data_IF_787228608607
#
_entry.id   IF_787228608607
#
_cell.length_a   1.000
_cell.length_b   1.000
_cell.length_c   1.000
_cell.angle_alpha   90.00
_cell.angle_beta   90.00
_cell.angle_gamma   90.00
#
_symmetry.space_group_name_H-M   'P 1'
#
loop_
_entity.id
_entity.type
_entity.pdbx_description
1 polymer ?
#
# COMPACT_ATOMS: atom_id res chain seq x y z
N UNK A 1 0.77 67.74 69.12
CA UNK A 1 1.57 66.46 68.20
C UNK A 1 0.81 64.94 68.30
N UNK A 2 0.00 65.07 67.17
CA UNK A 2 -0.70 63.73 67.25
C UNK A 2 -0.01 62.60 66.55
N UNK A 3 0.00 61.54 67.29
CA UNK A 3 0.48 60.53 66.51
C UNK A 3 -0.71 59.42 66.00
N UNK A 4 -0.47 59.20 64.64
CA UNK A 4 -1.64 58.05 63.94
C UNK A 4 -0.82 57.05 64.00
N UNK A 5 -1.47 56.46 64.80
CA UNK A 5 -1.49 54.37 63.86
C UNK A 5 -1.68 54.17 62.78
N UNK A 6 -1.51 53.62 62.35
CA UNK A 6 -2.06 52.95 60.55
C UNK A 6 -1.67 51.23 61.34
N UNK A 7 -3.24 51.03 61.40
CA UNK A 7 -3.43 49.62 61.27
C UNK A 7 -3.00 49.28 59.91
N UNK A 8 -1.69 48.66 59.92
CA UNK A 8 -1.89 46.90 58.55
C UNK A 8 -2.36 46.10 58.49
N UNK A 9 -3.57 45.93 57.77
CA UNK A 9 -4.31 44.86 57.26
C UNK A 9 -3.96 44.00 56.50
N UNK A 10 -2.99 42.71 57.14
CA UNK A 10 -2.44 41.47 56.06
C UNK A 10 -3.70 40.98 55.42
N UNK A 11 -4.13 41.11 54.26
CA UNK A 11 -4.96 39.97 53.60
C UNK A 11 -4.52 38.54 53.47
N UNK A 12 -4.58 37.63 54.24
CA UNK A 12 -3.72 36.29 53.41
C UNK A 12 -4.94 35.92 52.13
N UNK A 13 -4.27 36.24 51.08
CA UNK A 13 -4.97 35.74 49.70
C UNK A 13 -4.46 34.29 49.79
N UNK A 14 -5.58 33.10 50.05
CA UNK A 14 -5.11 31.66 49.68
C UNK A 14 -5.09 31.25 48.66
N UNK A 15 -4.32 31.29 47.92
CA UNK A 15 -3.99 30.85 46.39
C UNK A 15 -4.42 29.34 46.28
N UNK A 16 -6.06 29.17 45.30
CA UNK A 16 -6.30 28.31 45.20
C UNK A 16 -6.06 27.78 43.91
N UNK A 17 -5.15 26.40 44.16
CA UNK A 17 -4.74 26.32 42.70
C UNK A 17 -5.81 25.75 41.93
N UNK A 18 -6.00 25.89 40.54
CA UNK A 18 -6.54 25.34 39.40
C UNK A 18 -6.48 23.76 39.81
N UNK A 19 -7.26 23.34 39.94
CA UNK A 19 -7.57 21.67 39.56
C UNK A 19 -7.63 21.45 38.15
N UNK A 20 -6.35 21.46 37.79
CA UNK A 20 -6.96 20.98 35.98
C UNK A 20 -7.19 19.71 35.89
N UNK A 21 -8.89 20.09 35.70
CA UNK A 21 -9.85 19.06 35.36
C UNK A 21 -9.67 18.34 34.26
N UNK A 22 -9.02 17.57 33.92
CA UNK A 22 -8.71 16.68 32.52
C UNK A 22 -10.16 16.69 32.01
N UNK A 23 -10.55 17.19 30.57
CA UNK A 23 -11.70 17.52 30.19
C UNK A 23 -11.95 16.26 29.59
N UNK A 24 -12.66 15.50 30.21
CA UNK A 24 -13.59 13.74 29.64
C UNK A 24 -13.56 13.89 28.46
N UNK A 25 -13.07 13.78 27.60
CA UNK A 25 -13.13 13.40 25.88
C UNK A 25 -14.94 13.60 25.64
N UNK A 26 -15.12 13.52 24.71
CA UNK A 26 -16.50 13.47 24.46
C UNK A 26 -16.56 12.36 24.00
N UNK A 27 -17.66 11.69 24.45
CA UNK A 27 -17.72 10.00 23.78
C UNK A 27 -17.86 9.95 22.21
N UNK A 28 -18.89 11.05 22.01
CA UNK A 28 -19.53 11.33 20.32
C UNK A 28 -18.28 12.03 19.56
N UNK A 29 -17.20 12.42 20.21
CA UNK A 29 -16.25 12.96 19.40
C UNK A 29 -15.69 11.87 18.15
N UNK A 30 -15.83 12.37 16.68
CA UNK A 30 -15.35 11.39 15.92
C UNK A 30 -13.95 10.91 16.48
N UNK A 31 -13.82 9.48 16.06
CA UNK A 31 -12.22 8.98 16.27
C UNK A 31 -11.55 9.67 15.37
N UNK A 32 -10.22 9.58 14.65
CA UNK A 32 -9.41 10.18 14.12
C UNK A 32 -8.92 8.49 13.45
N UNK A 33 -8.80 9.06 12.00
CA UNK A 33 -7.48 7.84 11.38
C UNK A 33 -6.56 7.89 11.94
N UNK A 34 -5.28 7.24 12.85
CA UNK A 34 -4.12 7.57 12.61
C UNK A 34 -3.05 7.07 11.90
N UNK A 35 -1.86 8.16 10.85
CA UNK A 35 -1.34 7.36 10.13
C UNK A 35 0.29 7.84 10.88
N UNK A 36 0.89 6.59 11.03
CA UNK A 36 2.12 7.00 11.72
C UNK A 36 3.13 6.62 10.56
N UNK A 37 3.94 7.51 10.06
CA UNK A 37 5.16 7.46 9.35
C UNK A 37 6.57 6.99 10.27
N UNK A 38 6.75 5.58 10.92
CA UNK A 38 8.01 5.25 10.83
C UNK A 38 9.47 5.88 11.01
N UNK A 39 10.23 6.60 11.72
CA UNK A 39 11.39 6.39 11.78
C UNK A 39 12.31 4.66 11.54
N UNK A 40 12.34 4.27 10.32
CA UNK A 40 13.38 3.12 10.08
C UNK A 40 14.36 3.85 9.24
N UNK A 41 14.94 4.94 9.90
CA UNK A 41 15.97 5.65 8.67
C UNK A 41 15.78 5.65 7.35
N UNK A 42 16.58 5.22 6.34
CA UNK A 42 16.28 5.14 4.92
C UNK A 42 15.16 4.21 4.52
N UNK A 43 14.07 4.77 4.13
CA UNK A 43 12.82 3.92 3.74
C UNK A 43 11.93 4.06 3.87
N UNK A 44 10.77 3.55 3.88
CA UNK A 44 9.44 3.86 3.79
C UNK A 44 8.72 2.65 4.71
N UNK A 45 8.11 3.38 5.65
CA UNK A 45 7.45 2.21 7.13
C UNK A 45 5.87 3.00 7.28
N UNK A 46 5.05 2.56 6.92
CA UNK A 46 3.58 3.66 7.69
C UNK A 46 2.64 2.95 8.10
N UNK A 47 2.41 2.90 9.39
CA UNK A 47 1.50 2.23 10.03
C UNK A 47 -0.17 3.17 10.03
N UNK A 48 -1.18 2.66 9.39
CA UNK A 48 -2.77 3.40 9.71
C UNK A 48 -3.20 2.54 10.61
N UNK A 49 -3.92 3.19 11.50
CA UNK A 49 -5.18 2.50 12.24
C UNK A 49 -6.42 3.05 11.54
N UNK A 50 -7.52 2.73 11.95
CA UNK A 50 -8.68 2.86 11.25
C UNK A 50 -9.28 3.92 12.81
N UNK A 51 -10.70 4.34 12.92
CA UNK A 51 -11.12 4.69 13.95
C UNK A 51 -11.47 3.25 14.67
N UNK A 52 -11.95 2.44 14.35
CA UNK A 52 -12.37 1.15 15.10
C UNK A 52 -10.77 0.33 15.80
N UNK A 53 -10.12 0.80 15.09
CA UNK A 53 -8.68 0.07 15.47
C UNK A 53 -7.84 -1.08 14.72
N UNK A 54 -8.33 -1.08 13.30
CA UNK A 54 -7.85 -2.08 12.53
C UNK A 54 -6.51 -1.43 11.57
N UNK A 55 -5.88 -2.24 11.82
CA UNK A 55 -4.44 -1.95 11.12
C UNK A 55 -3.98 -1.90 9.28
N UNK A 56 -3.87 -1.48 8.75
CA UNK A 56 -3.13 -1.32 7.38
C UNK A 56 -1.31 -0.77 7.43
N UNK A 57 -0.79 -2.09 7.06
CA UNK A 57 0.60 -1.08 6.67
C UNK A 57 1.13 -0.63 5.43
N UNK A 58 1.96 0.35 5.03
CA UNK A 58 2.26 0.39 3.89
C UNK A 58 3.61 0.31 3.98
N UNK A 59 4.94 -0.40 3.20
CA UNK A 59 5.82 -0.64 3.41
C UNK A 59 6.48 -1.18 4.70
N UNK A 60 7.75 -1.67 5.23
CA UNK A 60 8.35 -1.65 6.20
C UNK A 60 9.80 -1.75 6.68
N UNK A 61 10.18 -0.54 5.58
CA UNK A 61 11.78 0.07 5.77
C UNK A 61 12.67 -0.84 5.39
N UNK A 62 14.03 -0.74 5.12
CA UNK A 62 14.88 -1.93 4.89
C UNK A 62 15.22 -2.40 6.19
N UNK A 63 14.78 -2.62 7.41
CA UNK A 63 14.95 -3.19 8.67
C UNK A 63 14.05 -3.40 9.62
N UNK A 64 13.92 -4.29 9.95
CA UNK A 64 12.50 -4.73 10.82
C UNK A 64 11.83 -3.62 11.77
N UNK A 65 10.56 -3.25 11.22
CA UNK A 65 10.21 -2.85 12.47
C UNK A 65 9.21 -3.13 13.19
N UNK A 66 9.65 -4.00 14.03
CA UNK A 66 9.00 -4.43 15.06
C UNK A 66 9.07 -4.10 16.36
N UNK A 67 10.11 -3.13 16.89
CA UNK A 67 9.89 -2.61 17.83
C UNK A 67 9.16 -1.45 18.04
N UNK A 68 8.98 -0.84 16.70
CA UNK A 68 8.10 0.18 16.58
C UNK A 68 6.69 -0.22 16.59
N UNK A 69 6.26 -0.56 16.03
CA UNK A 69 4.92 -2.26 15.84
C UNK A 69 4.47 -2.33 17.40
N UNK A 70 5.46 -2.73 18.15
CA UNK A 70 5.51 -3.21 19.11
C UNK A 70 4.72 -2.20 20.52
N UNK A 71 5.51 -1.18 19.87
CA UNK A 71 5.41 0.51 20.74
C UNK A 71 3.97 0.96 20.63
N UNK A 72 3.84 0.88 18.98
CA UNK A 72 2.30 1.22 18.75
C UNK A 72 1.31 0.15 19.21
N UNK A 73 1.53 -0.92 19.81
CA UNK A 73 0.56 -1.89 20.28
C UNK A 73 -0.24 -2.53 18.86
N UNK A 74 0.33 -2.60 18.18
CA UNK A 74 0.16 -3.45 16.41
C UNK A 74 0.50 -4.87 17.01
N UNK A 75 -0.75 -5.84 17.05
CA UNK A 75 -0.81 -7.00 17.31
C UNK A 75 -0.70 -7.89 15.72
N UNK A 76 -1.76 -7.35 14.90
CA UNK A 76 -2.50 -8.28 13.95
C UNK A 76 -2.65 -7.19 12.65
N UNK A 77 -2.20 -7.43 11.80
CA UNK A 77 -2.44 -6.33 10.31
C UNK A 77 -3.38 -6.87 9.37
N UNK A 78 -4.73 -5.96 9.13
CA UNK A 78 -5.56 -6.37 8.23
C UNK A 78 -5.12 -6.24 6.94
N UNK A 79 -4.17 -5.42 6.07
CA UNK A 79 -3.94 -5.21 5.28
C UNK A 79 -2.54 -4.63 4.98
N UNK A 80 -1.52 -5.44 4.49
CA UNK A 80 -0.26 -5.28 4.32
C UNK A 80 -0.06 -4.72 2.68
N UNK A 81 0.38 -3.84 2.36
CA UNK A 81 0.53 -3.50 1.07
C UNK A 81 2.32 -3.20 0.90
N UNK A 82 2.65 -3.75 0.42
CA UNK A 82 4.17 -3.40 -0.55
C UNK A 82 3.93 -2.45 -1.65
N UNK A 83 4.60 -0.83 -1.70
CA UNK A 83 4.59 -0.20 -2.82
C UNK A 83 5.27 -1.11 -3.39
N UNK A 84 6.59 -1.42 -4.16
CA UNK A 84 7.25 -1.71 -4.63
C UNK A 84 8.71 -2.16 -3.99
N UNK A 85 9.82 -3.59 -4.90
CA UNK A 85 10.04 -4.63 -4.41
C UNK A 85 11.72 -3.69 -4.02
N UNK A 86 11.60 -2.75 -4.06
CA UNK A 86 12.92 -2.31 -3.59
C UNK A 86 13.21 -2.75 -1.80
N UNK A 87 14.47 -2.47 -1.53
CA UNK A 87 14.84 -3.32 0.00
C UNK A 87 14.26 -2.44 1.08
N UNK A 88 14.17 -1.05 0.74
CA UNK A 88 14.07 0.36 2.03
C UNK A 88 12.53 0.37 1.93
N UNK A 89 11.83 -0.65 1.63
CA UNK A 89 10.55 -0.92 1.20
C UNK A 89 10.13 -2.37 2.05
N UNK A 90 10.65 -2.84 1.13
CA UNK A 90 10.31 -4.50 1.83
C UNK A 90 11.06 -5.17 2.31
N UNK A 91 12.40 -4.66 2.96
CA UNK A 91 12.97 -5.34 3.67
C UNK A 91 12.38 -5.81 5.01
N UNK A 92 11.88 -4.98 5.73
CA UNK A 92 11.40 -5.60 7.25
C UNK A 92 9.73 -6.40 6.80
N UNK A 93 9.82 -6.65 5.59
CA UNK A 93 8.10 -7.33 5.56
C UNK A 93 7.98 -8.77 6.00
N UNK A 94 9.58 -9.37 5.92
CA UNK A 94 9.64 -10.58 6.44
C UNK A 94 9.53 -11.05 8.13
N UNK A 95 10.36 -10.25 8.43
CA UNK A 95 9.80 -10.04 9.93
C UNK A 95 8.68 -9.60 10.36
N UNK A 96 7.68 -8.63 9.77
CA UNK A 96 6.44 -8.68 9.68
C UNK A 96 5.54 -9.58 9.98
N UNK A 97 5.90 -10.27 8.61
CA UNK A 97 4.80 -11.70 8.65
C UNK A 97 5.21 -12.56 9.30
N UNK A 98 6.18 -12.89 9.90
CA UNK A 98 6.94 -13.58 11.33
C UNK A 98 5.97 -13.63 12.04
N UNK A 99 6.22 -12.14 12.59
CA UNK A 99 5.81 -11.93 14.03
C UNK A 99 4.38 -11.41 14.16
N UNK A 100 3.80 -11.40 13.15
CA UNK A 100 2.25 -10.61 13.31
C UNK A 100 1.19 -11.25 12.69
N UNK A 101 0.14 -11.79 12.76
CA UNK A 101 -1.01 -12.42 11.51
C UNK A 101 -1.02 -10.96 10.10
N UNK A 102 -1.67 -11.42 9.08
CA UNK A 102 -1.59 -10.57 8.23
C UNK A 102 -2.59 -11.20 7.44
N UNK A 103 -3.73 -10.85 7.36
CA UNK A 103 -4.95 -11.01 6.29
C UNK A 103 -4.67 -11.31 5.48
N UNK A 104 -4.56 -9.99 4.76
CA UNK A 104 -4.11 -9.62 3.29
C UNK A 104 -2.94 -9.04 2.64
N UNK A 105 -1.98 -9.47 1.84
CA UNK A 105 -0.96 -8.89 1.07
C UNK A 105 -1.02 -8.37 -0.18
N UNK A 106 -0.82 -7.21 -0.53
CA UNK A 106 -0.87 -6.42 -1.39
C UNK A 106 0.58 -5.63 -2.17
N UNK A 107 0.87 -6.55 -3.58
CA UNK A 107 2.20 -5.58 -4.07
C UNK A 107 1.90 -5.47 -5.56
N UNK A 108 2.74 -4.74 -6.10
CA UNK A 108 2.49 -4.54 -7.46
C UNK A 108 2.79 -5.30 -8.93
N UNK A 109 2.75 -7.18 -8.26
CA UNK A 109 2.77 -8.09 -9.21
C UNK A 109 4.01 -8.06 -9.90
N UNK A 110 4.37 -7.24 -9.42
CA UNK A 110 5.86 -7.76 -10.82
C UNK A 110 7.26 -8.13 -10.09
N UNK A 111 7.41 -9.10 -10.46
CA UNK A 111 8.51 -9.97 -10.22
C UNK A 111 9.72 -8.88 -9.80
N UNK A 112 10.67 -9.83 -8.69
CA UNK A 112 12.30 -8.83 -8.93
C UNK A 112 13.12 -10.21 -8.59
N UNK A 113 14.08 -9.96 -8.90
CA UNK A 113 15.06 -11.13 -8.83
C UNK A 113 16.22 -11.30 -7.49
N UNK A 114 15.66 -10.29 -6.68
CA UNK A 114 16.60 -10.09 -5.44
C UNK A 114 16.19 -10.96 -4.15
N UNK A 115 16.74 -11.42 -3.24
CA UNK A 115 16.82 -12.54 -2.32
C UNK A 115 15.73 -12.03 -1.89
N UNK A 116 16.11 -11.23 -1.09
CA UNK A 116 14.98 -10.55 -0.21
C UNK A 116 13.65 -10.57 -0.63
N UNK A 117 12.98 -10.59 -2.17
CA UNK A 117 11.86 -10.28 -2.64
C UNK A 117 11.29 -12.08 -2.87
N UNK A 118 12.53 -12.67 -2.97
CA UNK A 118 11.65 -13.99 -3.26
C UNK A 118 11.94 -14.69 -2.04
N UNK A 119 12.36 -14.66 -0.49
CA UNK A 119 12.30 -15.01 0.30
C UNK A 119 10.75 -14.32 1.12
N UNK A 120 10.35 -12.86 0.74
CA UNK A 120 8.98 -12.45 1.49
C UNK A 120 8.06 -13.27 0.60
N UNK A 121 7.80 -13.67 -0.94
CA UNK A 121 6.77 -13.90 -1.77
C UNK A 121 7.01 -15.34 -1.07
N UNK A 122 7.94 -16.12 -0.88
CA UNK A 122 7.64 -17.31 -0.29
C UNK A 122 7.47 -17.63 1.03
N UNK A 123 7.43 -16.67 1.54
CA UNK A 123 6.90 -16.36 3.08
C UNK A 123 5.51 -16.26 3.14
N UNK A 124 4.81 -15.49 2.47
CA UNK A 124 3.69 -15.03 2.27
C UNK A 124 2.92 -16.10 1.31
N UNK A 125 3.30 -17.10 0.41
CA UNK A 125 2.99 -18.43 0.14
C UNK A 125 2.92 -19.35 1.44
N UNK A 126 4.03 -19.69 2.08
CA UNK A 126 4.17 -20.41 3.37
C UNK A 126 3.15 -20.35 4.75
N UNK A 127 2.77 -18.95 4.75
CA UNK A 127 1.78 -18.45 5.70
C UNK A 127 0.07 -18.42 5.30
N UNK A 128 0.02 -18.79 3.97
CA UNK A 128 -1.33 -18.41 3.28
C UNK A 128 -1.84 -17.49 3.44
N UNK A 129 -0.96 -16.41 3.12
CA UNK A 129 -1.40 -14.85 3.50
C UNK A 129 -2.46 -14.29 1.92
N UNK A 130 -3.31 -14.20 2.24
CA UNK A 130 -4.41 -13.79 1.00
C UNK A 130 -3.54 -12.97 0.24
N UNK A 131 -3.12 -12.70 -1.33
CA UNK A 131 -2.45 -12.13 -2.02
C UNK A 131 -3.33 -12.08 -3.26
N UNK A 132 -2.95 -10.41 -3.21
CA UNK A 132 -3.37 -9.64 -3.95
C UNK A 132 -2.52 -8.64 -4.95
N UNK A 133 -2.80 -9.21 -6.28
CA UNK A 133 -1.99 -8.04 -7.05
C UNK A 133 -2.76 -6.85 -7.11
N UNK A 134 -1.86 -5.30 -7.01
CA UNK A 134 -2.58 -4.21 -7.12
C UNK A 134 -3.27 -3.62 -8.46
N UNK A 135 -4.16 -4.04 -7.90
CA UNK A 135 -4.99 -2.96 -9.74
C UNK A 135 -6.19 -1.99 -9.37
N UNK A 136 -6.63 -1.45 -10.10
CA UNK A 136 -7.51 -0.34 -9.54
C UNK A 136 -8.64 -0.68 -9.64
N UNK A 137 -8.87 -0.28 -7.97
CA UNK A 137 -9.93 -0.98 -6.53
C UNK A 137 -10.22 -0.22 -5.34
N UNK A 138 -11.26 -0.22 -5.12
CA UNK A 138 -11.82 0.57 -3.55
C UNK A 138 -11.45 -0.78 -2.67
N UNK A 139 -10.75 -0.66 -1.74
CA UNK A 139 -10.79 -1.69 -0.47
C UNK A 139 -11.63 -0.88 0.81
N UNK A 140 -12.18 -1.10 1.07
CA UNK A 140 -13.13 -0.58 2.12
C UNK A 140 -12.83 -1.40 3.45
N UNK A 141 -12.05 -0.60 5.03
CA UNK A 141 -11.90 -1.37 5.71
C UNK A 141 -12.51 -0.24 7.18
N UNK A 142 -13.37 -0.96 7.61
CA UNK A 142 -14.39 -0.25 8.61
C UNK A 142 -14.68 1.07 8.17
N UNK A 143 -13.93 2.44 8.48
CA UNK A 143 -14.46 3.78 8.21
C UNK A 143 -14.11 3.98 6.92
N UNK A 144 -12.93 3.73 6.67
CA UNK A 144 -12.15 4.59 5.93
C UNK A 144 -12.08 3.49 4.51
N UNK A 145 -11.89 4.73 3.01
CA UNK A 145 -11.60 3.08 2.01
C UNK A 145 -10.03 3.62 1.57
N UNK A 146 -9.80 2.75 0.95
CA UNK A 146 -8.40 2.91 0.35
C UNK A 146 -8.74 2.85 -1.53
N UNK A 147 -8.19 3.10 -2.38
CA UNK A 147 -8.50 3.29 -3.74
C UNK A 147 -6.88 3.03 -4.08
N UNK A 148 -6.96 1.63 -4.71
CA UNK A 148 -5.61 1.14 -5.29
C UNK A 148 -5.64 2.34 -6.60
N UNK A 149 -4.43 2.82 -7.25
CA UNK A 149 -4.34 3.72 -8.12
C UNK A 149 -4.09 3.05 -9.57
N UNK A 150 -4.27 3.39 -10.74
CA UNK A 150 -3.85 2.20 -11.87
C UNK A 150 -2.42 2.45 -11.66
N UNK A 151 -2.08 0.90 -11.96
CA UNK A 151 -0.40 1.14 -12.16
C UNK A 151 0.17 1.22 -14.09
N UNK A 152 0.99 1.80 -14.35
CA UNK A 152 1.57 1.95 -15.94
C UNK A 152 1.69 0.81 -16.63
N UNK A 153 0.82 1.00 -17.40
CA UNK A 153 1.56 -0.98 -17.63
C UNK A 153 3.12 -1.42 -18.44
N UNK A 154 3.57 -0.54 -18.74
CA UNK A 154 5.00 -0.50 -19.53
C UNK A 154 5.81 0.96 -19.28
N UNK A 155 6.51 1.04 -17.66
CA UNK A 155 7.35 1.80 -17.66
C UNK A 155 8.42 1.19 -16.91
N UNK A 156 9.42 1.46 -17.41
CA UNK A 156 10.98 1.00 -16.87
C UNK A 156 10.74 1.45 -14.83
N UNK A 157 11.98 0.58 -14.64
CA UNK A 157 12.13 0.80 -13.10
C UNK A 157 11.26 0.08 -12.28
N UNK A 158 11.31 0.21 -11.25
CA UNK A 158 10.61 -0.78 -9.96
C UNK A 158 9.79 0.32 -9.41
N UNK A 159 10.03 1.94 -9.11
CA UNK A 159 10.01 2.87 -8.89
C UNK A 159 8.70 3.73 -9.58
N UNK A 160 8.30 3.41 -11.04
CA UNK A 160 7.43 3.50 -11.57
C UNK A 160 6.49 3.31 -11.47
N UNK A 161 6.44 1.67 -10.87
CA UNK A 161 5.00 0.84 -10.62
C UNK A 161 5.46 0.81 -9.39
N UNK A 162 5.42 1.97 -8.38
CA UNK A 162 4.54 1.98 -7.03
C UNK A 162 3.15 1.83 -6.94
N UNK A 163 2.56 0.84 -5.70
CA UNK A 163 1.35 1.04 -6.11
C UNK A 163 0.82 2.03 -5.34
N UNK A 164 0.44 3.08 -6.14
CA UNK A 164 -0.46 4.10 -5.50
C UNK A 164 -1.56 4.07 -4.56
N UNK A 165 -1.95 4.73 -3.60
CA UNK A 165 -2.85 4.84 -2.88
C UNK A 165 -3.82 5.67 -2.42
N UNK A 166 -5.00 6.22 -2.39
CA UNK A 166 -5.54 7.12 -1.75
C UNK A 166 -6.61 6.56 -0.54
N UNK A 167 -6.05 7.29 0.35
CA UNK A 167 -6.98 6.98 1.59
C UNK A 167 -7.94 8.01 2.02
N UNK A 168 -9.45 7.51 1.94
CA UNK A 168 -10.07 8.36 2.32
C UNK A 168 -11.10 8.04 3.79
N UNK A 169 -11.60 9.08 4.58
CA UNK A 169 -11.92 9.28 5.59
C UNK A 169 -12.76 10.21 5.92
N UNK A 170 -13.97 10.38 5.76
CA UNK A 170 -15.05 11.80 5.12
C UNK A 170 -14.58 12.69 4.21
N UNK A 171 -13.83 13.80 4.65
CA UNK A 171 -12.80 14.81 4.04
C UNK A 171 -11.79 14.65 4.11
N UNK A 172 -11.25 14.05 5.15
CA UNK A 172 -10.05 13.83 5.25
C UNK A 172 -9.42 12.46 4.15
N UNK A 173 -8.52 13.35 3.17
CA UNK A 173 -7.25 12.65 1.97
C UNK A 173 -6.00 12.29 2.64
N UNK A 174 -5.71 11.15 2.06
CA UNK A 174 -3.97 10.89 2.08
C UNK A 174 -3.72 10.46 1.13
N UNK A 175 -2.50 10.80 0.27
CA UNK A 175 -2.21 10.21 -0.97
C UNK A 175 -0.81 9.90 -0.41
N UNK A 176 -0.77 8.17 -0.53
CA UNK A 176 0.78 7.56 -0.40
C UNK A 176 1.59 7.12 -2.18
N UNK A 177 2.54 7.45 -2.48
CA UNK A 177 3.08 7.52 -3.76
C UNK A 177 3.68 6.31 -3.71
N UNK A 178 4.57 5.70 -2.43
CA UNK A 178 5.81 5.14 -2.83
C UNK A 178 7.11 5.86 -3.66
N UNK A 179 7.85 5.26 -3.94
CA UNK A 179 8.87 6.05 -4.77
C UNK A 179 8.54 6.62 -6.10
N UNK A 180 7.38 6.97 -6.52
CA UNK A 180 6.75 7.12 -8.10
C UNK A 180 7.45 8.39 -8.07
N UNK A 181 8.31 7.87 -9.55
CA UNK A 181 8.72 9.18 -9.97
C UNK A 181 7.57 9.88 -11.44
N UNK A 182 8.12 10.81 -11.94
CA UNK A 182 7.73 12.12 -12.79
C UNK A 182 6.53 11.16 -13.99
N UNK A 183 7.18 10.01 -14.50
CA UNK A 183 6.22 9.65 -15.46
C UNK A 183 5.44 8.43 -14.87
N UNK A 184 5.15 8.36 -13.53
CA UNK A 184 3.98 7.74 -12.52
C UNK A 184 3.05 8.67 -12.20
N UNK A 185 3.89 9.85 -11.55
CA UNK A 185 3.11 10.95 -11.39
C UNK A 185 2.05 11.36 -12.44
N UNK A 186 3.07 11.60 -13.69
CA UNK A 186 1.98 12.45 -14.79
C UNK A 186 0.89 10.95 -15.53
N UNK A 187 1.30 9.96 -15.50
CA UNK A 187 0.65 8.71 -15.73
C UNK A 187 -1.07 9.09 -14.84
N UNK A 188 -0.68 9.30 -13.47
CA UNK A 188 -1.98 9.15 -12.70
C UNK A 188 -2.82 10.48 -13.18
N UNK A 189 -1.94 11.82 -12.94
CA UNK A 189 -2.73 13.21 -13.31
C UNK A 189 -3.37 13.12 -14.81
N UNK A 190 -2.87 12.63 -15.77
CA UNK A 190 -3.53 12.23 -17.16
C UNK A 190 -4.78 11.08 -17.08
N UNK A 191 -5.50 10.75 -15.79
CA UNK A 191 -6.26 9.44 -15.78
C UNK A 191 -7.22 10.71 -14.74
N UNK A 192 -6.88 11.34 -14.13
CA UNK A 192 -7.69 12.38 -13.36
C UNK A 192 -7.72 11.48 -12.39
N UNK A 193 -6.86 10.80 -11.58
CA UNK A 193 -6.77 10.19 -10.34
C UNK A 193 -5.97 10.71 -9.14
N UNK A 194 -5.39 11.88 -9.64
CA UNK A 194 -4.71 12.43 -8.31
C UNK A 194 -5.95 13.65 -7.83
N UNK A 195 -6.30 13.95 -6.50
CA UNK A 195 -6.92 14.98 -6.09
C UNK A 195 -6.28 15.91 -4.95
N UNK A 196 -7.17 16.87 -4.63
CA UNK A 196 -6.78 17.98 -3.60
C UNK A 196 -6.94 16.67 -2.05
N UNK A 197 -5.67 17.09 -1.84
CA UNK A 197 -5.04 16.21 -0.27
C UNK A 197 -5.11 16.69 0.85
N UNK A 198 -5.35 16.35 2.21
CA UNK A 198 -5.12 16.95 3.56
C UNK A 198 -3.75 16.25 3.68
N UNK A 199 -3.28 15.10 3.29
CA UNK A 199 -2.00 14.43 3.40
C UNK A 199 -1.00 13.88 2.29
N UNK A 200 0.13 14.57 1.70
CA UNK A 200 1.11 13.87 0.96
C UNK A 200 2.06 13.26 1.82
N UNK A 201 2.37 11.72 1.20
CA UNK A 201 3.61 10.89 1.68
C UNK A 201 4.28 11.53 0.41
N UNK A 202 5.66 12.13 0.68
CA UNK A 202 6.60 13.06 -0.29
C UNK A 202 6.74 11.52 -0.91
N UNK A 203 6.95 11.75 -2.41
CA UNK A 203 7.06 10.75 -3.26
C UNK A 203 8.55 10.25 -3.12
N UNK A 204 9.50 9.39 -3.07
CA UNK A 204 10.86 8.90 -3.88
C UNK A 204 11.67 9.61 -2.66
N UNK A 205 11.27 9.56 -1.13
CA UNK A 205 12.15 10.03 -0.27
C UNK A 205 12.30 11.43 -0.01
N UNK A 206 12.21 12.53 -1.45
CA UNK A 206 11.84 13.81 -1.30
C UNK A 206 13.21 14.01 -2.76
N UNK A 207 13.18 13.14 -3.64
CA UNK A 207 14.29 12.88 -4.48
C UNK A 207 13.93 13.83 -5.64
N UNK A 208 15.26 14.70 -6.52
CA UNK A 208 13.79 15.34 -7.80
C UNK A 208 13.54 15.10 -8.63
N UNK A 209 13.71 13.76 -8.95
CA UNK A 209 12.00 12.74 -9.47
C UNK A 209 10.85 12.77 -9.30
N UNK A 210 11.39 12.93 -7.60
CA UNK A 210 10.16 12.33 -7.11
C UNK A 210 8.58 13.03 -7.24
N UNK A 211 8.40 14.28 -8.08
CA UNK A 211 7.88 15.01 -8.20
C UNK A 211 7.77 16.14 -9.17
N UNK A 212 6.35 16.91 -9.91
CA UNK A 212 6.23 17.70 -11.01
C UNK A 212 5.54 18.82 -9.71
N UNK A 213 5.64 20.25 -10.28
CA UNK A 213 5.10 21.25 -9.61
C UNK A 213 3.46 21.09 -10.06
N UNK A 214 3.11 20.44 -11.66
CA UNK A 214 1.54 19.96 -11.75
C UNK A 214 0.87 19.06 -10.92
N UNK A 215 1.93 18.29 -10.63
CA UNK A 215 1.34 17.07 -9.31
C UNK A 215 0.92 17.66 -7.96
N UNK A 216 2.29 18.31 -7.86
CA UNK A 216 1.98 18.98 -6.29
C UNK A 216 0.68 20.50 -6.12
N UNK A 217 0.69 20.95 -7.17
CA UNK A 217 -0.44 21.96 -7.84
C UNK A 217 -1.89 21.55 -8.03
N UNK A 218 -1.95 20.41 -8.04
CA UNK A 218 -3.39 19.22 -8.23
C UNK A 218 -3.71 18.96 -7.37
N UNK A 219 -2.44 18.08 -6.50
CA UNK A 219 -2.59 17.19 -5.18
C UNK A 219 -2.77 18.42 -4.08
N UNK A 220 -2.04 19.44 -3.96
CA UNK A 220 -2.32 20.92 -3.03
C UNK A 220 -2.52 20.32 -1.35
N UNK A 221 -1.36 19.72 -1.32
CA UNK A 221 -1.41 19.06 0.17
C UNK A 221 -1.26 20.46 1.47
N UNK A 222 -2.09 19.87 2.14
CA UNK A 222 -1.58 20.98 3.42
C UNK A 222 -0.86 20.39 4.52
N UNK A 223 -0.19 19.00 4.63
CA UNK A 223 1.27 18.26 5.39
C UNK A 223 1.53 17.67 4.13
N UNK A 224 2.72 17.52 4.26
CA UNK A 224 3.65 16.30 3.21
C UNK A 224 4.66 16.14 4.61
N UNK A 225 4.47 14.64 4.35
CA UNK A 225 5.36 13.86 5.03
C UNK A 225 6.49 13.18 4.14
N UNK A 226 7.78 13.30 4.40
CA UNK A 226 9.11 12.45 3.67
C UNK A 226 9.78 11.72 4.94
N UNK A 227 9.70 10.38 4.28
CA UNK A 227 10.30 9.09 5.33
C UNK A 227 11.22 9.49 4.65
N UNK A 228 12.88 9.46 5.60
CA UNK A 228 13.87 9.76 5.01
C UNK A 228 14.98 9.62 6.17
N UNK A 229 16.21 8.59 6.12
CA UNK A 229 16.89 8.47 6.92
C UNK A 229 18.07 9.58 6.70
N UNK A 230 18.59 10.36 8.00
CA UNK A 230 19.48 11.35 8.66
C UNK A 230 21.08 10.79 7.97
N UNK A 231 21.14 9.35 7.69
CA UNK A 231 22.74 9.16 6.65
C UNK A 231 22.47 8.65 5.67
N UNK A 232 21.57 9.29 5.02
CA UNK A 232 21.02 8.42 3.66
C UNK A 232 22.37 8.72 2.58
N UNK A 233 22.85 7.70 1.80
CA UNK A 233 23.78 8.12 0.67
C UNK A 233 22.81 8.99 -0.12
N UNK A 234 22.03 8.97 -0.85
CA UNK A 234 21.53 9.61 -1.63
C UNK A 234 21.25 10.81 -1.70
N UNK A 235 21.44 11.91 -0.66
CA UNK A 235 21.19 13.45 -0.72
C UNK A 235 19.94 13.73 -0.78
N UNK A 236 18.99 12.71 0.20
CA UNK A 236 17.85 13.34 -0.02
C UNK A 236 17.31 13.75 1.51
N UNK A 237 16.11 14.22 1.59
CA UNK A 237 15.33 14.97 0.17
C UNK A 237 16.54 16.27 0.01
N UNK A 238 16.03 16.21 -1.46
CA UNK A 238 16.96 17.66 -1.93
C UNK A 238 16.43 18.75 -1.94
N UNK A 239 17.41 19.67 -1.70
CA UNK A 239 16.70 21.61 -1.64
C UNK A 239 15.63 21.71 -2.86
N UNK A 240 15.47 21.08 -3.92
CA UNK A 240 14.53 21.46 -4.26
C UNK A 240 13.20 20.84 -4.67
N UNK A 241 13.43 19.80 -3.78
CA UNK A 241 12.13 19.11 -3.40
C UNK A 241 11.69 19.97 -2.16
N UNK A 242 12.35 19.81 -1.21
CA UNK A 242 12.13 20.91 -0.15
C UNK A 242 11.30 22.21 -0.44
N UNK A 243 11.77 22.80 -1.22
CA UNK A 243 11.23 24.35 -1.57
C UNK A 243 10.05 24.18 -2.71
N UNK A 244 10.05 23.03 -3.49
CA UNK A 244 8.62 22.72 -4.24
C UNK A 244 7.39 22.22 -3.06
N UNK A 245 7.62 20.88 -1.94
CA UNK A 245 7.09 20.96 -1.04
C UNK A 245 5.90 22.46 -0.21
N UNK A 246 7.24 22.84 -0.27
CA UNK A 246 7.04 23.84 1.19
C UNK A 246 6.10 25.25 0.46
N UNK A 247 6.44 25.46 -0.92
CA UNK A 247 5.53 26.41 -1.77
C UNK A 247 4.24 26.00 -2.03
N UNK A 248 3.48 24.37 -1.67
CA UNK A 248 2.53 24.39 -1.65
C UNK A 248 1.81 23.66 -0.35
N UNK A 249 2.71 23.23 0.68
CA UNK A 249 1.89 22.97 1.75
C UNK A 249 2.16 24.04 3.14
N UNK A 250 1.40 23.54 3.86
CA UNK A 250 1.27 24.47 5.28
C UNK A 250 2.64 23.73 6.05
N UNK A 251 2.75 22.63 6.17
CA UNK A 251 3.55 21.90 6.61
C UNK A 251 4.64 20.62 6.50
N UNK A 252 5.83 20.54 6.02
CA UNK A 252 6.72 19.61 5.65
C UNK A 252 7.69 18.84 7.10
N UNK A 253 7.04 17.60 6.91
CA UNK A 253 7.55 17.09 7.94
C UNK A 253 8.60 15.86 7.95
N UNK A 254 9.53 15.72 8.22
CA UNK A 254 10.65 14.82 8.06
C UNK A 254 11.04 13.56 9.04
N UNK A 255 10.90 12.61 8.88
CA UNK A 255 11.37 11.45 10.02
C UNK A 255 13.01 11.37 10.17
N UNK A 256 13.87 12.50 9.51
CA UNK A 256 15.12 12.46 10.04
C UNK A 256 15.39 13.85 11.15
N UNK A 257 14.11 14.06 10.67
CA UNK A 257 14.32 15.47 12.14
C UNK A 257 13.33 15.66 13.26
N UNK A 258 12.12 14.68 12.61
CA UNK A 258 11.34 15.39 13.80
C UNK A 258 10.75 13.58 14.56
N UNK A 259 11.88 12.63 13.89
CA UNK A 259 11.38 11.42 14.12
C UNK A 259 9.92 10.75 13.50
N UNK A 260 9.68 9.87 14.38
CA UNK A 260 7.84 9.54 13.85
C UNK A 260 7.00 10.46 14.25
N UNK A 261 6.63 10.43 12.57
CA UNK A 261 5.69 11.44 12.74
C UNK A 261 4.17 10.93 12.47
N UNK A 262 3.46 10.69 13.44
CA UNK A 262 1.87 10.67 13.06
C UNK A 262 0.61 11.85 12.92
N UNK A 263 -0.29 11.54 11.69
CA UNK A 263 -1.03 12.21 11.76
C UNK A 263 -2.44 11.68 11.65
N UNK A 264 -2.93 12.65 12.32
CA UNK A 264 -4.49 12.02 12.79
C UNK A 264 -5.42 12.64 11.90
N UNK A 265 -6.20 12.05 11.53
CA UNK A 265 -7.12 12.87 10.37
C UNK A 265 -8.44 12.52 10.84
N UNK A 266 -9.51 13.45 10.41
CA UNK A 266 -10.63 13.98 11.58
C UNK A 266 -11.60 13.70 10.16
N UNK A 267 -12.95 12.84 9.89
CA UNK A 267 -13.66 12.63 9.01
C UNK A 267 -14.35 14.13 8.52
N UNK A 268 -13.85 15.07 9.41
CA UNK A 268 -14.83 16.70 8.82
C UNK A 268 -13.24 17.60 8.03
N UNK A 269 -12.44 16.38 7.81
CA UNK A 269 -11.10 17.24 7.10
C UNK A 269 -9.80 18.11 8.03
N UNK A 270 -10.34 18.09 8.98
CA UNK A 270 -9.20 18.23 9.78
C UNK A 270 -8.18 17.34 10.30
N UNK A 271 -6.73 17.81 10.92
CA UNK A 271 -5.73 17.09 10.53
C UNK A 271 -5.04 17.76 12.27
N UNK A 272 -4.69 16.77 13.04
CA UNK A 272 -3.70 17.29 14.02
C UNK A 272 -2.18 16.12 13.62
N UNK A 273 -0.83 16.82 13.97
CA UNK A 273 0.38 16.32 13.65
C UNK A 273 1.00 15.73 14.87
N UNK A 274 1.46 14.98 15.32
CA UNK A 274 2.19 13.99 16.54
C UNK A 274 3.39 13.42 16.41
N UNK A 275 4.85 14.46 16.85
CA UNK A 275 6.50 13.84 16.54
C UNK A 275 7.03 13.04 17.12
N UNK A 276 8.29 12.48 17.01
CA UNK A 276 9.01 12.05 17.87
C UNK A 276 8.30 10.68 18.44
N UNK A 277 8.91 10.93 20.02
CA UNK A 277 8.36 9.53 21.19
C UNK A 277 7.69 9.54 21.20
N UNK A 278 6.67 10.83 21.38
CA UNK A 278 5.32 11.23 21.05
C UNK A 278 4.49 10.68 20.68
N UNK A 279 4.53 10.22 18.98
CA UNK A 279 3.83 9.33 18.06
C UNK A 279 3.77 7.97 18.79
N UNK A 280 4.42 7.24 19.51
CA UNK A 280 4.37 6.49 20.38
C UNK A 280 3.68 5.93 21.79
N UNK A 281 3.69 7.03 22.02
CA UNK A 281 3.22 6.86 23.38
C UNK A 281 1.34 6.80 23.02
N UNK A 282 0.74 5.34 23.73
CA UNK A 282 -0.19 5.08 23.14
C UNK A 282 -1.26 5.70 24.50
N UNK A 283 -0.52 6.54 25.92
CA UNK A 283 -0.77 6.82 26.82
C UNK A 283 -1.06 8.44 26.53
N UNK A 284 -0.75 8.66 25.67
CA UNK A 284 -1.05 10.28 25.19
C UNK A 284 -1.92 10.17 24.29
N UNK A 285 -2.12 9.31 23.23
CA UNK A 285 -3.52 8.89 22.74
C UNK A 285 -4.27 8.99 23.17
N UNK A 286 -4.00 8.02 24.51
CA UNK A 286 -5.20 7.54 24.93
C UNK A 286 -5.64 8.94 26.21
N UNK A 287 -4.79 9.81 26.57
CA UNK A 287 -4.95 10.90 27.14
C UNK A 287 -6.10 11.99 26.55
N UNK A 288 -5.55 12.13 25.07
CA UNK A 288 -6.34 12.62 23.84
C UNK A 288 -7.63 11.86 23.95
N UNK A 289 -8.17 10.86 24.48
CA UNK A 289 -9.45 10.15 24.33
C UNK A 289 -9.62 9.51 23.32
N UNK A 290 -8.82 9.30 22.48
CA UNK A 290 -8.80 8.41 20.63
C UNK A 290 -8.92 7.67 20.87
N UNK A 291 -8.00 6.66 21.83
CA UNK A 291 -8.28 5.05 21.92
C UNK A 291 -8.04 4.27 23.22
N UNK A 292 -8.59 3.48 23.25
CA UNK A 292 -8.73 2.73 24.36
C UNK A 292 -8.12 1.23 24.67
N UNK A 293 -6.81 0.95 24.55
CA UNK A 293 -6.22 -0.29 24.17
C UNK A 293 -6.83 -1.33 24.83
N UNK A 294 -7.22 -1.15 26.30
CA UNK A 294 -8.28 -2.13 26.86
C UNK A 294 -9.49 -2.44 26.17
N UNK A 295 -10.56 -1.54 25.14
CA UNK A 295 -11.37 -1.96 24.70
C UNK A 295 -11.42 -3.08 23.36
N UNK A 296 -9.79 -2.99 22.98
CA UNK A 296 -9.44 -4.34 22.19
C UNK A 296 -9.11 -5.40 22.81
N UNK A 297 -9.99 -6.25 23.11
CA UNK A 297 -9.98 -7.39 23.62
C UNK A 297 -9.89 -8.46 21.74
N UNK A 298 -8.61 -9.76 22.27
CA UNK A 298 -8.45 -10.42 21.29
C UNK A 298 -9.76 -11.22 21.20
N UNK A 299 -10.49 -11.27 19.99
CA UNK A 299 -11.28 -11.85 19.54
C UNK A 299 -12.67 -11.93 20.29
N UNK A 300 -13.45 -11.00 19.43
CA UNK A 300 -14.70 -11.20 19.11
C UNK A 300 -14.59 -11.72 17.46
N UNK A 301 -15.52 -13.31 17.52
CA UNK A 301 -15.11 -13.95 16.20
C UNK A 301 -16.11 -13.40 14.85
N UNK A 302 -16.34 -11.96 15.16
CA UNK A 302 -17.22 -11.40 14.00
C UNK A 302 -15.73 -10.68 13.36
N UNK A 303 -15.65 -11.64 12.53
CA UNK A 303 -14.37 -11.12 11.75
C UNK A 303 -15.03 -10.21 10.40
N UNK A 304 -14.45 -8.52 10.30
CA UNK A 304 -14.93 -7.93 10.05
C UNK A 304 -14.03 -8.49 8.71
N UNK A 305 -14.44 -8.93 7.56
CA UNK A 305 -14.35 -9.70 6.63
C UNK A 305 -13.59 -8.04 5.75
N UNK A 306 -12.79 -7.81 5.17
CA UNK A 306 -12.48 -7.23 3.97
C UNK A 306 -13.59 -6.94 2.70
N UNK A 307 -14.38 -5.99 3.40
CA UNK A 307 -15.28 -5.90 2.23
C UNK A 307 -14.53 -5.09 1.03
N UNK A 308 -14.54 -6.23 0.05
CA UNK A 308 -14.10 -6.10 -1.45
C UNK A 308 -15.13 -5.40 -2.14
N UNK A 309 -15.73 -4.07 -1.88
CA UNK A 309 -16.58 -3.69 -2.72
C UNK A 309 -16.15 -3.15 -4.08
N UNK A 310 -16.09 -3.20 -5.00
CA UNK A 310 -15.70 -3.81 -6.36
C UNK A 310 -16.55 -2.65 -6.55
N UNK A 311 -15.87 -1.20 -6.62
CA UNK A 311 -16.19 0.04 -6.57
C UNK A 311 -15.06 0.40 -7.86
N UNK A 312 -15.24 0.40 -9.30
CA UNK A 312 -14.32 0.89 -9.96
C UNK A 312 -14.64 2.25 -9.96
N UNK A 313 -13.20 2.94 -9.90
CA UNK A 313 -13.49 4.62 -10.14
C UNK A 313 -14.27 5.16 -11.10
N UNK A 314 -15.37 5.62 -11.24
CA UNK A 314 -15.99 6.25 -12.26
C UNK A 314 -15.13 6.40 -13.40
N UNK A 315 -14.85 5.40 -14.25
CA UNK A 315 -14.71 5.73 -15.40
C UNK A 315 -15.96 5.14 -16.37
N UNK A 316 -16.50 5.99 -17.01
CA UNK A 316 -17.70 6.25 -17.82
C UNK A 316 -18.43 5.25 -18.71
N UNK A 317 -19.74 4.86 -17.78
CA UNK A 317 -20.39 3.48 -18.05
C UNK A 317 -19.62 2.69 -19.73
N UNK A 318 -19.28 1.61 -19.42
CA UNK A 318 -19.39 0.63 -20.29
C UNK A 318 -19.40 -0.60 -19.69
N UNK A 319 -20.03 -1.93 -20.19
CA UNK A 319 -20.00 -2.99 -19.68
C UNK A 319 -19.16 -3.47 -19.96
N UNK A 320 -18.55 -4.58 -18.46
CA UNK A 320 -18.04 -4.76 -17.77
C UNK A 320 -17.53 -6.11 -18.83
N UNK A 321 -16.09 -5.92 -19.74
CA UNK A 321 -15.32 -6.60 -20.92
C UNK A 321 -14.46 -7.69 -19.80
N UNK A 322 -14.36 -9.18 -20.04
CA UNK A 322 -13.04 -9.62 -19.38
C UNK A 322 -12.31 -9.49 -19.35
N UNK A 323 -11.43 -8.53 -20.07
CA UNK A 323 -9.97 -7.69 -19.87
C UNK A 323 -9.92 -6.36 -18.55
N UNK A 324 -11.40 -6.81 -17.98
CA UNK A 324 -11.90 -5.86 -16.78
C UNK A 324 -11.47 -6.95 -15.52
N UNK A 325 -11.30 -8.23 -16.11
CA UNK A 325 -11.74 -9.01 -14.38
C UNK A 325 -10.89 -10.02 -14.75
N UNK A 326 -10.02 -10.04 -15.59
CA UNK A 326 -8.78 -11.25 -15.84
C UNK A 326 -7.36 -10.45 -15.95
N UNK A 327 -6.55 -10.65 -15.64
CA UNK A 327 -4.84 -10.06 -16.18
C UNK A 327 -3.97 -11.79 -16.76
N UNK A 328 -3.44 -11.20 -17.45
CA UNK A 328 -2.25 -11.97 -18.62
C UNK A 328 -0.80 -11.57 -18.14
N UNK A 329 0.16 -12.47 -17.64
CA UNK A 329 1.66 -12.13 -17.58
C UNK A 329 2.10 -13.05 -18.03
N UNK A 330 2.87 -12.89 -18.92
CA UNK A 330 4.17 -13.77 -19.53
C UNK A 330 5.18 -13.88 -18.79
N UNK A 331 6.12 -14.80 -18.17
CA UNK A 331 7.58 -15.38 -17.85
C UNK A 331 8.21 -15.73 -18.73
N UNK A 332 9.06 -15.34 -19.29
CA UNK A 332 9.93 -15.90 -20.52
C UNK A 332 11.13 -16.56 -19.70
N UNK A 333 11.34 -17.48 -19.51
CA UNK A 333 12.61 -18.27 -18.53
C UNK A 333 13.90 -17.62 -19.57
N UNK A 334 14.65 -17.08 -18.31
CA UNK A 334 16.42 -16.72 -19.08
C UNK A 334 16.70 -17.91 -19.51
N UNK A 335 17.38 -17.61 -20.76
CA UNK A 335 18.29 -19.01 -21.33
C UNK A 335 19.70 -19.13 -20.89
N UNK A 336 19.72 -19.60 -20.17
CA UNK A 336 21.20 -19.74 -19.54
C UNK A 336 21.39 -21.30 -20.29
N UNK A 337 22.58 -21.47 -21.12
CA UNK A 337 23.00 -22.55 -21.93
C UNK A 337 23.03 -24.15 -21.25
N UNK A 338 22.99 -23.97 -20.43
CA UNK A 338 23.00 -25.41 -19.09
C UNK A 338 21.38 -25.81 -19.06
N UNK A 339 21.10 -26.73 -19.95
CA UNK A 339 19.37 -27.54 -19.54
C UNK A 339 18.56 -26.46 -19.43
N UNK A 340 17.71 -26.39 -20.41
CA UNK A 340 16.76 -25.32 -20.16
C UNK A 340 15.46 -25.98 -19.16
N UNK A 341 15.10 -25.26 -17.86
CA UNK A 341 14.19 -25.36 -17.04
C UNK A 341 12.80 -25.12 -18.29
N UNK A 342 12.54 -25.60 -18.78
CA UNK A 342 10.40 -25.75 -19.30
C UNK A 342 10.03 -24.75 -18.29
N UNK A 343 10.11 -25.65 -17.45
CA UNK A 343 8.96 -24.94 -15.87
C UNK A 343 9.28 -23.53 -15.11
N UNK A 344 10.81 -22.78 -16.25
CA UNK A 344 10.89 -21.36 -15.51
C UNK A 344 10.40 -20.30 -16.73
N UNK A 345 9.35 -21.12 -17.53
CA UNK A 345 8.96 -20.30 -18.34
C UNK A 345 7.21 -20.57 -18.65
N UNK A 346 6.50 -19.81 -17.87
CA UNK A 346 4.95 -19.86 -17.99
C UNK A 346 4.30 -18.86 -18.30
N UNK A 347 2.69 -18.65 -18.10
CA UNK A 347 1.85 -17.90 -18.07
C UNK A 347 1.10 -17.84 -16.95
N UNK A 348 0.70 -16.45 -16.14
CA UNK A 348 0.01 -16.58 -15.30
C UNK A 348 -1.48 -15.73 -15.72
N UNK A 349 -2.78 -16.15 -15.72
CA UNK A 349 -3.57 -15.66 -15.67
C UNK A 349 -4.96 -15.54 -14.66
N UNK A 350 -4.74 -14.10 -14.05
CA UNK A 350 -5.57 -14.19 -12.54
C UNK A 350 -6.73 -13.37 -13.12
N UNK A 351 -7.67 -13.74 -12.25
CA UNK A 351 -9.51 -13.23 -11.91
C UNK A 351 -9.10 -12.52 -10.71
N UNK A 352 -9.51 -11.28 -10.84
CA UNK A 352 -9.57 -10.04 -10.07
C UNK A 352 -11.01 -9.71 -9.65
N UNK A 353 -12.15 -10.40 -10.47
CA UNK A 353 -13.65 -10.42 -9.97
C UNK A 353 -13.41 -11.50 -8.68
N UNK A 354 -14.71 -11.03 -8.09
CA UNK A 354 -15.22 -11.69 -6.65
C UNK A 354 -15.47 -13.25 -7.27
N UNK A 355 -15.90 -13.50 -8.37
CA UNK A 355 -16.92 -14.72 -8.75
C UNK A 355 -16.02 -15.42 -9.45
N UNK A 356 -15.66 -16.62 -9.63
CA UNK A 356 -15.53 -17.54 -10.48
C UNK A 356 -15.55 -17.61 -11.86
N UNK A 357 -14.14 -17.49 -12.76
CA UNK A 357 -14.40 -17.40 -14.53
C UNK A 357 -14.16 -18.89 -15.22
N UNK A 358 -15.65 -19.28 -15.53
CA UNK A 358 -15.02 -20.46 -16.51
C UNK A 358 -13.92 -19.95 -17.46
N UNK A 359 -13.08 -21.09 -17.51
CA UNK A 359 -11.93 -21.00 -18.74
C UNK A 359 -11.75 -22.02 -19.54
N UNK A 360 -13.03 -23.28 -19.29
CA UNK A 360 -12.97 -24.67 -19.88
C UNK A 360 -12.23 -24.22 -21.14
N UNK A 361 -12.06 -25.16 -21.82
CA UNK A 361 -11.97 -25.45 -23.74
C UNK A 361 -11.29 -23.70 -24.20
N UNK A 362 -10.93 -22.86 -23.35
CA UNK A 362 -10.32 -21.30 -23.47
C UNK A 362 -9.15 -22.47 -23.99
N UNK A 363 -8.48 -21.35 -24.85
CA UNK A 363 -7.34 -21.20 -25.37
C UNK A 363 -5.69 -20.19 -25.36
N UNK A 364 -4.82 -20.27 -25.14
CA UNK A 364 -3.64 -19.50 -24.77
C UNK A 364 -2.25 -19.78 -25.56
N UNK A 365 -2.59 -18.84 -26.66
CA UNK A 365 -1.50 -19.17 -27.25
C UNK A 365 -0.23 -18.01 -27.70
N UNK A 366 1.02 -18.25 -28.28
CA UNK A 366 1.76 -17.40 -29.14
C UNK A 366 1.88 -16.41 -29.91
N UNK A 367 2.26 -15.67 -30.18
CA UNK A 367 2.55 -14.94 -31.40
C UNK A 367 2.55 -16.02 -32.94
N UNK A 368 3.74 -17.62 -32.78
CA UNK A 368 3.71 -18.02 -33.53
C UNK A 368 2.35 -19.30 -33.71
N UNK A 369 1.19 -18.76 -32.99
CA UNK A 369 -0.11 -19.36 -32.79
C UNK A 369 0.14 -21.36 -32.27
N UNK A 370 1.06 -21.25 -31.46
CA UNK A 370 1.42 -22.37 -30.50
C UNK A 370 0.60 -22.11 -29.57
N UNK A 371 -0.77 -23.31 -29.20
CA UNK A 371 -1.91 -22.82 -28.20
C UNK A 371 -1.60 -24.59 -27.27
N UNK A 372 -2.06 -24.15 -26.10
CA UNK A 372 -2.38 -24.67 -24.99
C UNK A 372 -3.50 -24.47 -24.80
N UNK A 373 -4.48 -25.73 -24.32
CA UNK A 373 -6.19 -25.44 -24.06
C UNK A 373 -6.23 -25.83 -23.12
N UNK A 374 -6.84 -25.20 -21.85
CA UNK A 374 -7.65 -25.66 -21.36
C UNK A 374 -8.66 -26.35 -21.06
N UNK A 375 -8.30 -28.39 -19.95
CA UNK A 375 -9.78 -29.05 -19.91
C UNK A 375 -10.97 -28.22 -19.77
N UNK A 376 -12.16 -29.22 -20.33
CA UNK A 376 -13.13 -28.98 -19.79
C UNK A 376 -13.80 -28.80 -18.31
N UNK A 377 -14.09 -27.94 -18.17
CA UNK A 377 -14.32 -27.41 -16.15
C UNK A 377 -13.60 -26.75 -15.54
N UNK A 378 -12.17 -26.24 -16.13
CA UNK A 378 -10.95 -25.60 -15.54
C UNK A 378 -11.50 -23.91 -15.26
N UNK A 379 -11.51 -23.96 -14.42
CA UNK A 379 -11.94 -22.41 -13.36
C UNK A 379 -10.76 -21.47 -13.19
N UNK A 380 -11.30 -20.34 -12.61
CA UNK A 380 -10.49 -19.68 -12.00
C UNK A 380 -11.06 -19.05 -10.95
N UNK A 381 -11.20 -19.20 -9.85
CA UNK A 381 -11.68 -18.49 -8.58
C UNK A 381 -11.94 -17.25 -8.72
N UNK A 382 -12.41 -16.56 -8.15
CA UNK A 382 -12.57 -14.97 -7.39
C UNK A 382 -11.73 -14.88 -6.81
N UNK A 383 -10.82 -13.98 -7.23
CA UNK A 383 -8.98 -13.54 -6.65
C UNK A 383 -8.19 -14.30 -6.75
N UNK A 384 -8.19 -15.33 -7.42
CA UNK A 384 -7.62 -16.53 -7.49
C UNK A 384 -6.62 -16.70 -8.70
N UNK A 385 -5.84 -17.39 -9.00
CA UNK A 385 -5.04 -17.43 -10.34
C UNK A 385 -4.30 -18.60 -11.01
N UNK A 386 -4.50 -19.29 -11.77
CA UNK A 386 -4.12 -20.47 -12.30
C UNK A 386 -2.53 -19.84 -13.35
N UNK A 387 -1.59 -20.84 -13.63
CA UNK A 387 -0.35 -21.10 -14.31
C UNK A 387 -0.07 -21.91 -15.11
N UNK A 388 0.16 -21.77 -16.19
CA UNK A 388 0.33 -22.26 -17.43
C UNK A 388 1.69 -22.15 -17.34
N UNK A 389 2.56 -23.73 -17.34
CA UNK A 389 4.04 -24.05 -17.72
C UNK A 389 3.97 -23.88 -18.53
N UNK A 390 5.12 -23.88 -19.65
CA UNK A 390 5.68 -24.53 -20.78
C UNK A 390 6.36 -26.15 -20.91
N UNK A 391 6.67 -26.30 -20.40
CA UNK A 391 7.17 -27.46 -20.15
C UNK A 391 6.55 -28.97 -19.49
N UNK A 392 6.89 -29.90 -18.83
CA UNK A 392 6.09 -30.98 -18.41
C UNK A 392 5.78 -31.02 -16.88
N UNK A 393 4.70 -31.69 -16.76
CA UNK A 393 4.36 -31.50 -15.28
C UNK A 393 2.66 -32.56 -15.22
N UNK A 394 2.21 -32.28 -14.25
CA UNK A 394 0.70 -33.30 -13.78
C UNK A 394 -0.41 -31.65 -13.51
N UNK A 395 -1.32 -31.56 -14.21
CA UNK A 395 -1.99 -30.71 -14.01
C UNK A 395 -2.81 -31.09 -12.74
N UNK A 396 -2.84 -29.37 -11.46
CA UNK A 396 -3.88 -30.15 -10.36
C UNK A 396 -5.34 -28.64 -10.34
N UNK A 397 -5.34 -27.83 -11.63
CA UNK A 397 -6.39 -27.34 -11.27
C UNK A 397 -5.93 -25.61 -11.22
N UNK A 398 -5.04 -25.42 -10.71
CA UNK A 398 -4.59 -24.41 -10.47
C UNK A 398 -2.74 -24.20 -11.29
N UNK A 399 -2.26 -25.27 -11.80
CA UNK A 399 -1.13 -25.69 -12.17
C UNK A 399 -1.78 -26.66 -13.33
N UNK A 400 -1.59 -25.89 -14.77
CA UNK A 400 -1.71 -26.52 -15.69
C UNK A 400 -0.10 -26.92 -16.83
N UNK A 401 0.13 -27.74 -17.35
CA UNK A 401 1.68 -27.68 -18.27
C UNK A 401 1.57 -27.80 -19.77
N UNK A 402 1.66 -27.11 -20.28
CA UNK A 402 1.55 -27.45 -22.27
C UNK A 402 2.42 -28.38 -22.69
N UNK A 403 3.18 -29.56 -21.62
CA UNK A 403 3.85 -30.49 -22.04
C UNK A 403 4.88 -30.48 -23.33
N UNK A 404 5.70 -28.91 -23.77
CA UNK A 404 5.99 -28.89 -24.99
C UNK A 404 7.54 -29.01 -24.58
N UNK A 405 8.43 -30.00 -25.43
CA UNK A 405 9.91 -29.88 -25.01
C UNK A 405 10.69 -28.98 -25.93
N UNK A 406 10.03 -27.41 -26.03
CA UNK A 406 10.98 -26.49 -26.05
C UNK A 406 10.24 -25.40 -25.89
N UNK A 407 10.98 -24.10 -25.60
CA UNK A 407 10.41 -22.76 -25.60
C UNK A 407 9.54 -22.28 -26.18
N UNK A 408 8.10 -21.63 -25.58
CA UNK A 408 6.92 -20.98 -26.19
C UNK A 408 7.29 -19.19 -26.41
N UNK A 409 7.76 -19.34 -24.90
CA UNK A 409 7.81 -17.71 -25.05
C UNK A 409 9.30 -16.96 -25.10
N UNK A 410 9.37 -15.98 -25.56
CA UNK A 410 10.94 -15.60 -26.27
C UNK A 410 11.44 -14.91 -25.57
N UNK A 411 12.65 -14.63 -25.06
CA UNK A 411 13.20 -13.66 -24.29
C UNK A 411 13.49 -12.81 -24.74
N UNK A 412 13.28 -12.21 -26.02
CA UNK A 412 13.62 -10.64 -26.59
C UNK A 412 11.87 -10.87 -27.51
N UNK A 413 11.03 -10.68 -26.67
CA UNK A 413 9.61 -10.37 -26.97
C UNK A 413 8.60 -11.84 -27.63
N UNK A 414 7.45 -11.31 -27.29
CA UNK A 414 6.45 -12.49 -27.48
C UNK A 414 5.28 -12.03 -27.61
N UNK A 415 3.94 -12.29 -27.65
CA UNK A 415 2.52 -12.02 -27.29
C UNK A 415 1.60 -13.26 -26.97
N UNK A 416 1.84 -12.80 -25.97
CA UNK A 416 0.60 -13.96 -25.38
C UNK A 416 -0.86 -13.91 -25.67
N UNK A 417 -1.74 -14.14 -26.32
CA UNK A 417 -3.24 -14.32 -26.39
C UNK A 417 -3.92 -15.32 -25.98
N UNK A 418 -4.84 -14.50 -24.75
CA UNK A 418 -6.15 -16.19 -24.89
C UNK A 418 -7.57 -15.93 -25.18
N UNK A 419 -7.85 -16.62 -25.61
CA UNK A 419 -9.30 -17.02 -26.66
C UNK A 419 -9.97 -17.13 -25.72
N UNK A 420 -11.23 -16.91 -25.72
CA UNK A 420 -12.48 -17.95 -24.89
C UNK A 420 -13.01 -19.17 -25.72
N UNK A 421 -13.91 -20.05 -25.31
CA UNK A 421 -14.16 -21.33 -26.18
C UNK A 421 -14.56 -20.87 -27.74
N UNK A 422 -15.57 -20.03 -28.10
CA UNK A 422 -16.04 -19.05 -28.93
C UNK A 422 -14.96 -19.13 -29.60
N UNK A 423 -13.71 -18.84 -29.76
CA UNK A 423 -12.81 -18.72 -30.02
C UNK A 423 -12.61 -16.81 -30.52
N UNK A 424 -13.21 -15.62 -29.42
CA UNK A 424 -13.11 -14.59 -29.37
C UNK A 424 -11.85 -14.53 -28.88
N UNK A 425 -11.12 -13.51 -28.86
CA UNK A 425 -10.08 -13.02 -28.33
C UNK A 425 -10.46 -12.28 -27.17
N UNK A 426 -10.00 -12.78 -25.69
CA UNK A 426 -10.55 -12.46 -24.25
C UNK A 426 -9.42 -11.32 -24.15
N UNK A 427 -7.57 -11.87 -23.93
CA UNK A 427 -6.86 -11.11 -23.31
C UNK A 427 -5.89 -10.95 -24.27
N UNK A 428 -4.87 -9.98 -24.30
CA UNK A 428 -3.45 -10.11 -24.84
C UNK A 428 -2.50 -9.15 -24.28
N UNK A 429 -1.28 -10.23 -24.32
CA UNK A 429 -0.36 -9.15 -23.94
C UNK A 429 1.01 -9.18 -23.98
N UNK A 430 1.74 -8.03 -24.59
CA UNK A 430 2.41 -8.32 -25.56
C UNK A 430 3.83 -7.69 -24.61
N UNK A 431 4.90 -8.04 -24.77
CA UNK A 431 6.00 -8.20 -24.33
C UNK A 431 7.60 -8.00 -24.86
N UNK A 432 8.65 -6.83 -24.49
CA UNK A 432 9.65 -6.99 -25.54
C UNK A 432 10.82 -6.94 -25.09
#
# INVERSE_FOLDING_TARGET
MIVRFVLALVASLAATSPVSGQAMADPEAPKPVAITFLDVGQGDATVIRTPSGRVVMIDAGRVSPLRQLTRLGVSEIALLIATHAHADHIGGLDDVLTARPVDTYVDNGTPHTTETYRELMAHVERLDVRYLQAVPRTLTLDEISLDILPLPPSMEGQNNRSVGVLLRYGDFLAFFSGDSERPELEFWQARGVVEDVTLLKAPHHGAVNGFTHSFLEEASPEVVVISVGATNPYGHPRPEALAAYSSVADEVLRTDRDGTVTVLGFSDGRYETVLGEDSYDQVELQSMGYWDINQLSPGDDSGGQLDLVSGMLPSNQTTSSMEDILTLTVHAGTSSQDAPNLNAEYVVIENHSPTSVDIGMWRLCDLSSRCFRFPSGSNIDGGRRVVVYTGYGTTDGVSFFMNNGNAVWNDNGDEARLFGAGGQEVLRYVYE
#
